data_IF_085071935170
#
_entry.id   IF_085071935170
#
_cell.length_a   1.000
_cell.length_b   1.000
_cell.length_c   1.000
_cell.angle_alpha   90.00
_cell.angle_beta   90.00
_cell.angle_gamma   90.00
#
_symmetry.space_group_name_H-M   'P 1'
#
loop_
_entity.id
_entity.type
_entity.pdbx_description
1 polymer ?
#
# COMPACT_ATOMS: atom_id res chain seq x y z
N UNK A 1 7.14 32.96 55.81
CA UNK A 1 7.29 33.99 54.29
C UNK A 1 8.41 33.76 53.63
N UNK A 2 8.88 32.99 53.74
CA UNK A 2 10.48 32.97 53.52
C UNK A 2 10.08 31.44 52.03
N UNK A 3 9.76 30.41 52.40
CA UNK A 3 9.38 29.67 51.98
C UNK A 3 8.42 28.85 50.52
N UNK A 4 7.08 30.62 50.78
CA UNK A 4 6.33 30.36 49.49
C UNK A 4 6.80 31.06 47.87
N UNK A 5 7.57 32.48 48.87
CA UNK A 5 8.83 33.11 47.59
C UNK A 5 9.42 31.99 46.64
N UNK A 6 10.29 30.86 47.11
CA UNK A 6 10.85 30.45 46.78
C UNK A 6 10.22 28.89 45.61
N UNK A 7 8.89 28.62 45.83
CA UNK A 7 8.70 27.93 44.89
C UNK A 7 7.53 28.01 44.24
N UNK A 8 7.30 29.46 44.03
CA UNK A 8 6.67 30.63 42.68
C UNK A 8 7.90 30.77 41.73
N UNK A 9 9.25 30.89 42.31
CA UNK A 9 10.26 31.39 41.53
C UNK A 9 10.17 30.11 40.82
N UNK A 10 10.53 28.97 40.99
CA UNK A 10 11.24 27.66 40.43
C UNK A 10 9.90 27.22 39.82
N UNK A 11 8.74 27.23 39.88
CA UNK A 11 7.35 26.91 38.96
C UNK A 11 7.44 28.20 37.58
N UNK A 12 7.47 29.31 37.92
CA UNK A 12 7.70 30.43 36.56
C UNK A 12 8.74 29.96 35.88
N UNK A 13 10.10 29.64 36.54
CA UNK A 13 11.14 29.25 35.62
C UNK A 13 10.95 28.42 34.61
N UNK A 14 10.31 27.00 35.45
CA UNK A 14 9.67 25.92 34.53
C UNK A 14 8.54 25.70 33.55
N UNK A 15 7.76 27.10 33.36
CA UNK A 15 7.20 27.74 32.84
C UNK A 15 7.43 28.55 31.70
N UNK A 16 8.15 28.90 31.87
CA UNK A 16 9.27 29.65 31.05
C UNK A 16 10.00 28.70 30.37
N UNK A 17 10.81 28.01 30.40
CA UNK A 17 11.58 27.41 30.18
C UNK A 17 10.57 26.59 29.18
N UNK A 18 9.41 26.06 29.53
CA UNK A 18 8.42 24.64 28.72
C UNK A 18 8.15 26.28 27.63
N UNK A 19 7.71 27.04 27.65
CA UNK A 19 7.05 27.95 26.71
C UNK A 19 8.20 28.05 26.08
N UNK A 20 9.46 28.61 26.07
CA UNK A 20 10.85 28.95 25.52
C UNK A 20 11.01 27.20 24.51
N UNK A 21 10.87 26.18 25.23
CA UNK A 21 11.24 24.86 24.44
C UNK A 21 10.03 24.75 23.35
N UNK A 22 8.47 25.00 23.62
CA UNK A 22 7.47 24.70 22.62
C UNK A 22 7.40 25.73 21.29
N UNK A 23 7.81 27.28 21.51
CA UNK A 23 8.10 28.37 20.66
C UNK A 23 9.07 27.71 19.71
N UNK A 24 10.37 27.15 20.33
CA UNK A 24 11.51 26.59 19.51
C UNK A 24 10.94 25.71 18.66
N UNK A 25 10.06 24.78 19.22
CA UNK A 25 9.43 23.63 18.59
C UNK A 25 8.81 23.91 17.22
N UNK A 26 8.22 24.99 17.86
CA UNK A 26 7.12 26.01 16.74
C UNK A 26 7.89 26.82 15.23
N UNK A 27 9.42 27.41 16.04
CA UNK A 27 10.13 28.38 15.13
C UNK A 27 11.14 27.26 14.25
N UNK A 28 11.09 25.95 14.04
CA UNK A 28 12.50 25.10 13.55
C UNK A 28 11.28 24.56 12.52
N UNK A 29 9.94 24.71 11.68
CA UNK A 29 9.99 24.17 10.57
C UNK A 29 10.70 24.11 9.21
N UNK A 30 11.97 24.89 9.50
CA UNK A 30 12.99 24.58 8.90
C UNK A 30 13.93 22.99 8.56
N UNK A 31 13.67 22.72 9.58
CA UNK A 31 15.15 20.99 9.81
C UNK A 31 13.30 20.25 9.38
N UNK A 32 12.03 20.33 9.35
CA UNK A 32 10.97 19.81 8.41
C UNK A 32 11.13 19.87 6.93
N UNK A 33 12.29 19.55 6.15
CA UNK A 33 12.18 19.39 5.15
C UNK A 33 10.91 18.26 4.85
N UNK A 34 9.77 18.72 4.67
CA UNK A 34 8.37 17.89 4.26
C UNK A 34 8.29 18.25 3.16
N UNK A 35 9.18 16.73 2.27
CA UNK A 35 8.82 16.17 1.18
C UNK A 35 7.90 15.10 1.12
N UNK A 36 6.61 15.80 1.05
CA UNK A 36 5.84 14.88 1.50
C UNK A 36 5.60 14.02 0.30
N UNK A 37 5.56 12.98 0.22
CA UNK A 37 5.91 11.89 -0.64
C UNK A 37 4.04 11.22 -0.41
N UNK A 38 3.80 11.19 -1.82
CA UNK A 38 1.93 10.61 -1.83
C UNK A 38 2.46 8.97 -1.21
N UNK A 39 1.56 8.67 -0.27
CA UNK A 39 1.72 7.14 -0.36
C UNK A 39 0.18 6.37 -1.33
N UNK A 40 1.18 5.62 -1.93
CA UNK A 40 0.68 4.77 -2.95
C UNK A 40 -0.60 4.14 -2.49
N UNK A 41 -0.76 3.56 -1.00
CA UNK A 41 -1.87 2.83 -0.78
C UNK A 41 -3.07 3.80 -0.34
N UNK A 42 -3.02 5.04 -0.39
CA UNK A 42 -4.56 5.66 -0.48
C UNK A 42 -4.56 5.84 -1.89
N UNK A 43 -3.78 6.02 -2.63
CA UNK A 43 -4.82 6.14 -4.11
C UNK A 43 -4.64 4.61 -4.99
N UNK A 44 -4.11 3.41 -4.41
CA UNK A 44 -4.65 2.17 -4.72
C UNK A 44 -6.01 1.83 -4.23
N UNK A 45 -6.19 2.44 -2.44
CA UNK A 45 -7.14 1.17 -1.94
C UNK A 45 -8.56 1.42 -2.79
N UNK A 46 -9.02 2.91 -2.61
CA UNK A 46 -9.94 2.93 -3.66
C UNK A 46 -10.53 2.07 -5.10
N UNK A 47 -9.48 1.55 -5.92
CA UNK A 47 -9.49 1.25 -6.82
C UNK A 47 -9.51 -0.46 -6.57
N UNK A 48 -8.47 -1.08 -5.56
CA UNK A 48 -9.12 -2.11 -4.67
C UNK A 48 -10.16 -2.32 -4.36
N UNK A 49 -11.03 -1.28 -4.07
CA UNK A 49 -12.44 -1.31 -3.12
C UNK A 49 -13.59 -1.36 -4.27
N UNK A 50 -13.02 -0.70 -5.45
CA UNK A 50 -14.63 -1.17 -6.75
C UNK A 50 -14.32 -2.57 -7.34
N UNK A 51 -12.58 -2.83 -7.25
CA UNK A 51 -12.19 -4.12 -7.83
C UNK A 51 -12.79 -5.23 -7.05
N UNK A 52 -12.97 -5.13 -6.17
CA UNK A 52 -12.90 -6.34 -5.00
C UNK A 52 -14.50 -6.93 -5.27
N UNK A 53 -15.33 -6.72 -6.15
CA UNK A 53 -16.69 -7.24 -6.29
C UNK A 53 -16.01 -7.95 -7.63
N UNK A 54 -15.93 -7.59 -8.88
CA UNK A 54 -15.34 -8.34 -9.91
C UNK A 54 -14.46 -9.55 -9.74
N UNK A 55 -13.68 -9.15 -9.01
CA UNK A 55 -12.22 -10.21 -8.38
C UNK A 55 -13.20 -11.26 -7.93
N UNK A 56 -14.28 -10.99 -6.91
CA UNK A 56 -14.60 -12.11 -6.07
C UNK A 56 -15.46 -12.75 -7.28
N UNK A 57 -16.24 -11.98 -7.91
CA UNK A 57 -16.86 -12.84 -8.99
C UNK A 57 -15.77 -13.72 -9.55
N UNK A 58 -15.21 -13.11 -10.55
CA UNK A 58 -13.88 -13.84 -11.50
C UNK A 58 -13.32 -15.26 -10.79
N UNK A 59 -12.78 -14.76 -9.30
CA UNK A 59 -11.91 -15.95 -8.65
C UNK A 59 -13.77 -16.88 -8.13
N UNK A 60 -14.53 -16.40 -7.85
CA UNK A 60 -15.40 -17.42 -6.91
C UNK A 60 -16.08 -18.01 -8.52
N UNK A 61 -15.85 -17.39 -10.09
CA UNK A 61 -16.54 -18.71 -11.06
C UNK A 61 -15.19 -19.65 -11.39
N UNK A 62 -13.74 -19.23 -11.26
CA UNK A 62 -12.53 -19.85 -11.56
C UNK A 62 -12.66 -20.98 -10.26
N UNK A 63 -12.75 -20.62 -8.95
CA UNK A 63 -12.55 -21.63 -8.05
C UNK A 63 -13.86 -22.68 -7.82
N UNK A 64 -14.85 -22.53 -8.17
CA UNK A 64 -16.17 -23.19 -8.05
C UNK A 64 -15.80 -24.26 -9.55
N UNK A 65 -15.53 -24.30 -10.44
CA UNK A 65 -15.11 -24.98 -11.70
C UNK A 65 -13.33 -25.65 -11.42
N UNK A 66 -12.89 -24.69 -10.80
CA UNK A 66 -11.45 -26.07 -10.11
C UNK A 66 -11.62 -26.64 -8.97
N UNK A 67 -12.24 -26.62 -8.07
CA UNK A 67 -12.73 -27.17 -6.70
C UNK A 67 -13.92 -28.04 -6.70
N UNK A 68 -14.53 -28.26 -7.75
CA UNK A 68 -15.98 -28.81 -7.77
C UNK A 68 -16.66 -28.36 -6.23
N UNK A 69 -16.90 -27.31 -5.51
CA UNK A 69 -16.81 -27.07 -4.08
C UNK A 69 -18.67 -26.40 -4.28
N UNK A 70 -19.47 -26.60 -3.26
CA UNK A 70 -20.90 -25.93 -2.72
C UNK A 70 -20.44 -24.51 -3.64
N UNK A 71 -21.74 -23.65 -3.98
CA UNK A 71 -21.61 -22.57 -4.59
C UNK A 71 -21.37 -21.24 -3.01
N UNK A 72 -22.17 -22.05 -2.05
CA UNK A 72 -22.00 -21.18 -0.82
C UNK A 72 -20.13 -21.35 0.01
N UNK A 73 -19.91 -22.76 -0.20
CA UNK A 73 -18.40 -22.49 0.13
C UNK A 73 -17.74 -21.97 -0.59
N UNK A 74 -18.04 -21.57 -2.16
CA UNK A 74 -17.22 -21.16 -2.62
C UNK A 74 -17.34 -19.46 -2.62
N UNK A 75 -18.48 -18.86 -2.67
CA UNK A 75 -18.81 -17.39 -2.35
C UNK A 75 -18.09 -17.03 -1.24
N UNK A 76 -18.95 -18.18 0.30
CA UNK A 76 -18.34 -17.58 1.77
C UNK A 76 -17.09 -17.65 1.57
N UNK A 77 -15.80 -18.48 0.82
CA UNK A 77 -14.35 -18.49 0.71
C UNK A 77 -13.68 -17.71 0.21
N UNK A 78 -14.17 -17.25 -1.25
CA UNK A 78 -13.84 -15.83 -1.76
C UNK A 78 -13.77 -14.99 -1.38
N UNK A 79 -15.54 -14.89 -0.75
CA UNK A 79 -15.14 -13.26 0.12
C UNK A 79 -14.45 -13.09 1.24
N UNK A 80 -14.71 -14.05 2.22
CA UNK A 80 -13.71 -13.93 3.31
C UNK A 80 -12.32 -14.06 2.89
N UNK A 81 -11.65 -14.68 1.57
CA UNK A 81 -10.13 -14.43 1.54
C UNK A 81 -10.49 -13.45 1.13
N UNK A 82 -10.58 -12.56 0.33
CA UNK A 82 -10.59 -11.36 -0.42
C UNK A 82 -10.43 -10.46 0.38
N UNK A 83 -11.14 -10.22 0.98
CA UNK A 83 -11.52 -9.83 2.17
C UNK A 83 -10.34 -9.27 2.92
N UNK A 84 -9.84 -10.36 3.47
CA UNK A 84 -8.33 -10.96 4.35
C UNK A 84 -7.17 -10.05 3.88
N UNK A 85 -7.01 -10.40 2.63
CA UNK A 85 -6.19 -10.09 1.84
C UNK A 85 -6.31 -8.45 1.45
N UNK A 86 -7.19 -8.00 1.35
CA UNK A 86 -6.99 -6.19 0.61
C UNK A 86 -7.44 -5.87 2.01
N UNK A 87 -8.04 -6.06 3.33
CA UNK A 87 -7.90 -5.02 4.64
C UNK A 87 -7.04 -5.11 5.66
N UNK A 88 -6.19 -6.68 5.59
CA UNK A 88 -4.87 -6.76 5.81
C UNK A 88 -3.49 -7.11 5.31
N UNK A 89 -3.79 -7.84 4.32
CA UNK A 89 -2.77 -8.36 3.27
C UNK A 89 -1.98 -6.69 3.01
N UNK A 90 -2.82 -6.12 1.98
CA UNK A 90 -2.44 -5.13 1.42
C UNK A 90 -1.71 -3.95 2.51
N UNK A 91 -2.45 -3.42 3.35
CA UNK A 91 -1.86 -2.54 3.97
C UNK A 91 -0.67 -2.87 5.18
N UNK A 92 -0.39 -3.85 5.65
CA UNK A 92 0.41 -4.76 5.95
C UNK A 92 1.89 -4.82 4.82
N UNK A 93 1.68 -5.61 3.52
CA UNK A 93 2.77 -5.73 2.67
C UNK A 93 3.26 -4.13 2.33
N UNK A 94 2.06 -2.98 2.53
CA UNK A 94 2.88 -1.94 1.59
C UNK A 94 3.79 -0.95 3.04
N UNK A 95 2.94 -1.12 4.17
CA UNK A 95 3.72 -1.03 5.83
C UNK A 95 5.55 -1.45 5.50
N UNK A 96 5.49 -2.89 5.37
CA UNK A 96 6.54 -3.64 5.12
C UNK A 96 7.46 -2.64 3.75
N UNK A 97 7.45 -3.03 2.74
CA UNK A 97 7.57 -2.06 1.68
C UNK A 97 8.43 -0.84 2.02
N UNK A 98 7.52 0.21 2.86
CA UNK A 98 7.82 1.71 3.27
C UNK A 98 8.89 1.69 4.27
N UNK A 99 9.15 0.56 4.99
CA UNK A 99 9.83 0.06 6.03
C UNK A 99 11.19 -0.26 5.56
N UNK A 100 10.99 -0.99 4.12
CA UNK A 100 12.46 -1.29 3.65
C UNK A 100 13.12 0.10 2.57
N UNK A 101 12.19 0.78 1.87
CA UNK A 101 11.88 1.63 1.17
C UNK A 101 13.28 2.92 2.02
N UNK A 102 12.19 3.21 3.23
CA UNK A 102 13.03 3.72 4.22
C UNK A 102 14.78 3.49 4.44
N UNK A 103 14.74 2.13 5.21
CA UNK A 103 15.59 1.86 5.96
C UNK A 103 16.68 1.27 4.64
N UNK A 104 16.75 1.44 3.47
CA UNK A 104 17.60 1.20 2.49
C UNK A 104 18.11 2.66 1.65
N UNK A 105 17.04 3.59 2.18
CA UNK A 105 17.92 5.14 1.52
C UNK A 105 17.04 5.35 0.43
N UNK A 106 15.76 4.87 0.44
CA UNK A 106 15.26 5.58 -0.94
C UNK A 106 14.00 6.73 -0.38
N UNK A 107 14.28 7.11 0.90
CA UNK A 107 13.73 8.21 1.03
C UNK A 107 14.03 9.34 0.53
N UNK A 108 15.50 9.43 -0.14
CA UNK A 108 15.34 10.90 -1.37
C UNK A 108 15.30 11.03 -1.97
N UNK A 109 15.26 11.93 -2.70
CA UNK A 109 14.85 12.04 -4.59
C UNK A 109 15.94 11.07 -5.61
N UNK A 110 16.17 10.58 -6.25
CA UNK A 110 16.59 9.95 -6.86
C UNK A 110 16.98 10.80 -8.33
N UNK A 111 16.05 12.00 -8.43
CA UNK A 111 15.77 12.86 -9.95
C UNK A 111 15.33 12.19 -10.94
N UNK A 112 15.28 12.86 -11.50
CA UNK A 112 14.21 12.50 -13.24
C UNK A 112 15.09 12.57 -14.61
N UNK A 113 16.55 13.14 -13.98
CA UNK A 113 16.99 13.72 -15.41
C UNK A 113 17.97 12.64 -15.76
N UNK A 114 18.15 11.11 -15.51
CA UNK A 114 18.39 9.79 -16.16
C UNK A 114 17.72 9.01 -15.80
N UNK A 115 17.82 8.10 -16.82
CA UNK A 115 17.02 6.31 -17.07
C UNK A 115 16.79 5.60 -15.89
N UNK A 116 18.45 5.64 -15.10
CA UNK A 116 18.51 4.73 -13.58
C UNK A 116 17.62 5.64 -12.96
N UNK A 117 17.59 6.79 -12.23
CA UNK A 117 16.96 7.47 -11.22
C UNK A 117 15.27 7.12 -11.70
N UNK A 118 14.85 7.72 -13.27
CA UNK A 118 13.57 7.26 -13.58
C UNK A 118 12.95 5.72 -13.04
N UNK A 119 13.95 4.83 -13.52
CA UNK A 119 13.40 3.57 -13.11
C UNK A 119 13.44 3.21 -11.34
N UNK A 120 14.33 3.90 -10.43
CA UNK A 120 14.39 3.27 -8.88
C UNK A 120 13.18 4.09 -8.56
N UNK A 121 13.02 5.58 -9.19
CA UNK A 121 12.13 6.36 -8.83
C UNK A 121 10.36 5.67 -8.68
N UNK A 122 10.29 4.87 -9.53
CA UNK A 122 8.89 4.11 -9.99
C UNK A 122 8.79 2.63 -9.24
N UNK A 123 9.68 2.09 -8.96
CA UNK A 123 9.94 0.75 -8.22
C UNK A 123 10.48 1.09 -7.17
N UNK A 124 11.95 1.41 -6.45
CA UNK A 124 12.13 1.71 -5.27
C UNK A 124 11.45 2.44 -4.66
N UNK A 125 10.62 3.87 -5.31
CA UNK A 125 9.93 4.72 -4.09
C UNK A 125 8.59 4.21 -4.59
N UNK A 126 8.12 3.44 -5.32
CA UNK A 126 6.56 2.65 -5.39
C UNK A 126 5.80 3.19 -4.51
N UNK A 127 6.06 2.55 -3.16
CA UNK A 127 4.98 2.21 -2.01
C UNK A 127 4.89 4.23 -1.14
N UNK A 128 6.34 4.95 -1.24
CA UNK A 128 6.01 6.31 -0.60
C UNK A 128 6.63 6.65 -2.12
N UNK A 129 5.65 7.51 -3.08
CA UNK A 129 5.59 8.17 -4.17
C UNK A 129 6.71 9.62 -3.54
N UNK A 130 7.79 10.07 -3.93
CA UNK A 130 8.39 11.25 -3.70
C UNK A 130 7.61 12.19 -4.72
N UNK A 131 6.68 13.33 -4.77
CA UNK A 131 5.74 13.59 -5.97
C UNK A 131 6.94 14.93 -7.02
N UNK A 132 7.30 14.15 -7.98
CA UNK A 132 7.20 15.08 -9.18
C UNK A 132 6.43 15.58 -9.96
N UNK A 133 5.80 16.77 -9.49
CA UNK A 133 4.42 17.17 -9.64
C UNK A 133 4.46 17.35 -11.63
N UNK A 134 5.30 17.09 -12.29
CA UNK A 134 4.92 17.53 -13.95
C UNK A 134 5.30 15.90 -14.27
N UNK A 135 5.51 14.93 -13.52
CA UNK A 135 6.44 13.64 -14.21
C UNK A 135 5.00 12.84 -13.00
N UNK A 136 4.01 12.65 -12.10
CA UNK A 136 3.11 12.03 -11.41
C UNK A 136 1.82 10.85 -12.76
N UNK A 137 1.93 11.92 -13.09
CA UNK A 137 0.93 10.99 -14.81
C UNK A 137 0.98 9.94 -15.22
N UNK A 138 2.43 9.44 -15.61
CA UNK A 138 2.99 8.40 -15.67
C UNK A 138 3.52 7.42 -14.73
N UNK A 139 3.72 8.15 -14.02
CA UNK A 139 4.72 7.58 -12.45
C UNK A 139 3.61 6.67 -11.66
N UNK A 140 2.67 7.19 -11.62
CA UNK A 140 1.14 6.97 -10.90
C UNK A 140 0.73 5.69 -11.26
N UNK A 141 0.51 5.44 -12.52
CA UNK A 141 0.56 4.16 -12.98
C UNK A 141 1.47 3.10 -13.24
N UNK A 142 2.44 3.42 -13.62
CA UNK A 142 4.07 2.39 -13.12
C UNK A 142 4.05 2.34 -11.66
N UNK A 143 4.62 2.93 -10.75
CA UNK A 143 4.14 2.51 -9.35
C UNK A 143 3.31 1.53 -9.08
N UNK A 144 1.93 1.96 -9.76
CA UNK A 144 1.07 1.15 -9.30
C UNK A 144 0.99 -0.64 -9.70
N UNK A 145 1.50 -0.59 -10.41
CA UNK A 145 2.25 -1.67 -11.75
C UNK A 145 2.96 -2.44 -11.18
N UNK A 146 3.75 -1.48 -10.55
CA UNK A 146 5.02 -2.29 -9.41
C UNK A 146 4.58 -3.22 -8.09
N UNK A 147 3.51 -2.60 -7.50
CA UNK A 147 3.40 -2.69 -6.42
C UNK A 147 2.23 -3.48 -6.57
N UNK A 148 1.59 -4.11 -7.56
CA UNK A 148 1.01 -5.12 -8.15
C UNK A 148 1.50 -6.48 -7.74
N UNK A 149 2.72 -6.97 -8.22
CA UNK A 149 4.10 -7.90 -7.85
C UNK A 149 4.01 -7.81 -6.46
N UNK A 150 4.42 -7.47 -5.22
CA UNK A 150 4.32 -7.42 -4.41
C UNK A 150 3.14 -7.93 -3.55
N UNK A 151 1.98 -7.41 -3.65
CA UNK A 151 0.40 -7.56 -3.61
C UNK A 151 0.02 -8.75 -3.90
N UNK A 152 0.34 -8.98 -5.06
CA UNK A 152 -0.53 -10.68 -5.40
C UNK A 152 0.42 -11.62 -4.73
N UNK A 153 1.78 -11.93 -4.24
CA UNK A 153 2.42 -12.64 -3.38
C UNK A 153 1.45 -12.59 -1.82
N UNK A 154 1.30 -11.48 -1.70
CA UNK A 154 1.01 -11.23 -0.23
C UNK A 154 -0.55 -11.70 -0.25
N UNK A 155 -1.72 -11.14 -1.28
CA UNK A 155 -3.13 -11.62 -1.79
C UNK A 155 -2.94 -13.18 -2.18
N UNK A 156 -2.12 -13.98 -2.17
CA UNK A 156 -2.17 -15.41 -2.59
C UNK A 156 -1.64 -15.99 -1.14
N UNK A 157 -1.04 -15.65 -0.50
CA UNK A 157 -0.36 -15.87 0.67
C UNK A 157 -1.73 -16.15 1.86
N UNK A 158 -2.04 -14.81 1.91
CA UNK A 158 -3.19 -14.83 2.53
C UNK A 158 -4.74 -15.42 2.26
N UNK A 159 -4.88 -15.69 1.25
CA UNK A 159 -6.26 -16.05 0.97
C UNK A 159 -6.39 -17.80 0.96
N UNK A 160 -4.91 -18.08 0.45
CA UNK A 160 -4.79 -19.32 0.85
C UNK A 160 -4.66 -20.16 2.34
N UNK A 161 -4.22 -19.07 3.13
CA UNK A 161 -4.56 -19.68 4.58
C UNK A 161 -5.51 -19.37 5.20
N UNK A 162 -6.69 -18.63 4.47
CA UNK A 162 -8.19 -18.12 5.01
C UNK A 162 -8.79 -19.47 3.89
N UNK A 163 -8.37 -19.47 2.75
CA UNK A 163 -9.11 -20.49 2.39
C UNK A 163 -8.54 -22.19 2.64
N UNK A 164 -7.76 -22.55 3.09
CA UNK A 164 -6.89 -24.06 3.55
C UNK A 164 -8.04 -24.34 5.08
N UNK A 165 -8.32 -22.99 5.74
CA UNK A 165 -9.07 -23.03 7.16
C UNK A 165 -10.56 -23.22 6.78
N UNK A 166 -11.10 -22.70 6.37
CA UNK A 166 -12.51 -22.52 5.54
C UNK A 166 -13.01 -24.20 4.53
N UNK A 167 -12.02 -24.87 3.80
CA UNK A 167 -12.20 -25.54 2.78
C UNK A 167 -11.26 -26.79 3.23
N UNK A 168 -11.21 -27.62 4.42
CA UNK A 168 -10.73 -28.23 5.48
C UNK A 168 -10.72 -29.81 4.23
N UNK A 169 -11.61 -30.36 3.98
CA UNK A 169 -11.69 -31.47 3.05
C UNK A 169 -10.75 -31.22 2.08
N UNK A 170 -10.32 -30.16 1.46
CA UNK A 170 -9.51 -30.24 0.14
C UNK A 170 -8.24 -29.96 0.06
N UNK A 171 -7.37 -31.29 -0.18
CA UNK A 171 -5.71 -31.28 -0.45
C UNK A 171 -5.19 -30.21 -0.17
N UNK A 172 -4.24 -29.81 0.16
CA UNK A 172 -3.35 -28.71 0.25
C UNK A 172 -2.85 -28.39 -1.33
N UNK A 173 -2.16 -29.95 -1.98
CA UNK A 173 -1.78 -29.93 -3.19
C UNK A 173 -2.91 -29.41 -4.99
N UNK A 174 -4.03 -29.43 -4.44
CA UNK A 174 -4.70 -29.14 -5.03
C UNK A 174 -5.58 -27.23 -5.03
N UNK A 175 -5.69 -26.87 -3.49
CA UNK A 175 -6.03 -25.78 -3.47
C UNK A 175 -5.16 -24.84 -3.76
N UNK A 176 -3.55 -24.64 -2.68
CA UNK A 176 -2.47 -24.11 -3.26
C UNK A 176 -2.26 -23.81 -4.75
N UNK A 177 -2.31 -24.46 -5.75
CA UNK A 177 -1.92 -23.68 -7.24
C UNK A 177 -3.44 -22.91 -7.44
N UNK A 178 -4.60 -23.83 -7.17
CA UNK A 178 -5.85 -23.13 -7.33
C UNK A 178 -6.07 -21.69 -7.15
N UNK A 179 -5.88 -21.23 -5.94
CA UNK A 179 -5.42 -19.87 -5.19
C UNK A 179 -4.83 -19.12 -6.17
N UNK A 180 -3.83 -19.76 -6.05
CA UNK A 180 -2.69 -18.91 -6.72
C UNK A 180 -2.91 -18.68 -8.53
N UNK A 181 -3.79 -19.28 -9.17
CA UNK A 181 -4.28 -19.15 -10.70
C UNK A 181 -4.94 -18.15 -10.64
N UNK A 182 -6.33 -18.18 -9.33
CA UNK A 182 -7.28 -17.14 -9.23
C UNK A 182 -6.98 -15.86 -9.38
N UNK A 183 -6.06 -15.44 -8.01
CA UNK A 183 -4.68 -14.27 -7.80
C UNK A 183 -4.46 -13.86 -9.31
N UNK A 184 -3.85 -14.92 -10.16
CA UNK A 184 -2.92 -14.37 -10.95
C UNK A 184 -4.06 -13.86 -12.21
N UNK A 185 -5.34 -14.65 -12.40
CA UNK A 185 -6.36 -14.03 -13.15
C UNK A 185 -6.70 -12.85 -13.01
N UNK A 186 -6.97 -12.50 -11.60
CA UNK A 186 -7.46 -11.20 -10.68
C UNK A 186 -6.77 -10.02 -11.19
N UNK A 187 -5.05 -10.57 -10.68
CA UNK A 187 -4.00 -9.19 -11.00
C UNK A 187 -3.59 -9.04 -12.11
N UNK A 188 -3.84 -10.29 -13.26
CA UNK A 188 -3.34 -10.19 -14.98
C UNK A 188 -4.80 -8.16 -14.91
N UNK A 189 -5.99 -8.90 -14.56
CA UNK A 189 -7.11 -8.13 -15.13
C UNK A 189 -7.07 -6.76 -14.21
N UNK A 190 -6.05 -6.54 -12.86
CA UNK A 190 -6.01 -5.47 -11.95
C UNK A 190 -4.63 -4.36 -13.09
N UNK A 191 -4.03 -4.58 -13.21
CA UNK A 191 -3.24 -4.50 -14.68
C UNK A 191 -4.09 -3.42 -15.30
N UNK A 192 -5.17 -3.86 -15.77
CA UNK A 192 -5.70 -2.79 -17.16
C UNK A 192 -6.02 -1.43 -16.75
N UNK A 193 -6.12 -1.35 -15.52
CA UNK A 193 -6.45 -0.22 -15.14
C UNK A 193 -5.30 1.08 -14.92
N UNK A 194 -4.04 0.81 -14.48
CA UNK A 194 -3.11 1.81 -14.76
C UNK A 194 -2.59 1.87 -16.08
N UNK A 195 -2.87 0.39 -16.55
CA UNK A 195 -2.51 0.55 -18.55
C UNK A 195 -3.24 1.54 -18.76
N UNK A 196 -4.40 1.55 -18.36
CA UNK A 196 -5.00 2.75 -19.37
C UNK A 196 -5.12 3.93 -19.07
N UNK A 197 -5.12 4.05 -17.78
CA UNK A 197 -4.45 5.71 -17.12
C UNK A 197 -2.84 5.84 -17.62
N UNK A 198 -1.93 5.14 -18.20
CA UNK A 198 -0.86 5.14 -18.75
C UNK A 198 -1.16 5.82 -20.29
N UNK A 199 -2.03 5.02 -21.24
CA UNK A 199 -2.75 5.48 -22.53
C UNK A 199 -3.07 6.99 -22.66
N UNK A 200 -4.17 7.02 -21.54
CA UNK A 200 -4.78 8.13 -21.74
C UNK A 200 -4.12 9.29 -21.40
N UNK A 201 -2.73 9.25 -20.51
CA UNK A 201 -2.11 10.27 -19.92
C UNK A 201 -1.06 11.08 -21.55
N UNK A 202 -1.07 9.43 -22.52
CA UNK A 202 -0.05 9.93 -23.39
C UNK A 202 -0.86 10.51 -24.53
N UNK A 203 -1.87 10.34 -24.86
CA UNK A 203 -3.04 10.77 -25.73
C UNK A 203 -3.03 11.90 -25.29
N UNK A 204 -2.94 13.01 -24.27
CA UNK A 204 -3.16 14.70 -24.04
C UNK A 204 -1.78 15.08 -24.23
N UNK A 205 -0.72 14.50 -24.63
CA UNK A 205 0.38 15.37 -24.84
C UNK A 205 1.02 16.19 -26.13
N UNK A 206 -0.24 15.97 -26.83
CA UNK A 206 -0.14 16.66 -28.29
C UNK A 206 -0.78 17.86 -28.44
#
# INVERSE_FOLDING_TARGET
>A
MRRVKCHEEIVQSLGCKRFILSAFVLLTPGLAQANAGVPMLFLVMPAFAIALVPIILVEGFYLSKKLVITPSQTAKTVTLSNLASTVVGIPLTWLILVAVQISTGGGSAYGLDTLIGKILAVTWQAPWLIPYEQDLGWMIPVAGIVLLVPFFFASWWVEFFVSKKLLKEISTEMLKPAVRNANLISYCLLVIWPLVMLLLNHGTSE
#
